data_IF_342634443071
#
_entry.id   IF_342634443071
#
_cell.length_a   1.000
_cell.length_b   1.000
_cell.length_c   1.000
_cell.angle_alpha   90.00
_cell.angle_beta   90.00
_cell.angle_gamma   90.00
#
_symmetry.space_group_name_H-M   'P 1'
#
loop_
_entity.id
_entity.type
_entity.pdbx_description
1 polymer ?
#
# COMPACT_ATOMS: atom_id res chain seq x y z
N UNK A 1 2.32 15.63 39.30
CA UNK A 1 1.26 14.96 38.40
C UNK A 1 0.73 15.19 37.28
N UNK A 2 1.59 15.99 36.72
CA UNK A 2 0.96 16.40 35.49
C UNK A 2 1.06 15.35 33.84
N UNK A 3 1.83 14.54 34.25
CA UNK A 3 2.02 13.22 33.20
C UNK A 3 1.05 12.46 32.67
N UNK A 4 0.22 12.06 33.46
CA UNK A 4 -0.85 11.41 33.28
C UNK A 4 -1.89 11.23 32.29
N UNK A 5 -2.09 12.64 31.38
CA UNK A 5 -3.04 12.73 30.20
C UNK A 5 -2.55 12.29 29.12
N UNK A 6 -1.43 12.14 29.20
CA UNK A 6 -1.29 11.37 27.85
C UNK A 6 -1.39 9.80 27.18
N UNK A 7 -2.86 10.04 27.14
CA UNK A 7 -3.52 8.97 25.96
C UNK A 7 -3.57 7.26 25.66
N UNK A 8 -4.35 7.06 26.49
CA UNK A 8 -4.55 5.49 26.31
C UNK A 8 -5.54 5.66 24.99
N UNK A 9 -6.00 5.98 24.13
CA UNK A 9 -6.79 5.91 23.58
C UNK A 9 -5.78 5.67 21.68
N UNK A 10 -4.60 6.23 21.57
CA UNK A 10 -3.93 6.26 20.36
C UNK A 10 -3.04 4.62 20.30
N UNK A 11 -2.42 3.73 21.42
CA UNK A 11 -2.27 2.82 21.30
C UNK A 11 -3.19 1.38 21.21
N UNK A 12 -4.07 1.69 21.58
CA UNK A 12 -5.50 0.97 21.36
C UNK A 12 -6.15 1.09 19.50
N UNK A 13 -6.04 2.38 19.02
CA UNK A 13 -6.41 2.76 17.52
C UNK A 13 -5.43 2.11 16.49
N UNK A 14 -3.96 1.91 17.46
CA UNK A 14 -2.84 1.80 16.57
C UNK A 14 -2.91 -0.19 16.95
N UNK A 15 -3.17 -0.57 17.82
CA UNK A 15 -3.17 -2.11 18.12
C UNK A 15 -4.32 -2.70 17.62
N UNK A 16 -5.37 -1.89 17.77
CA UNK A 16 -6.46 -2.57 16.65
C UNK A 16 -6.33 -2.45 14.49
N UNK A 17 -5.39 -1.83 14.12
CA UNK A 17 -5.35 -1.94 13.02
C UNK A 17 -5.00 -3.09 12.24
N UNK A 18 -4.05 -4.08 12.89
CA UNK A 18 -4.43 -5.58 12.30
C UNK A 18 -5.40 -6.41 12.24
N UNK A 19 -6.00 -6.55 13.19
CA UNK A 19 -7.65 -6.75 13.31
C UNK A 19 -8.75 -5.81 12.41
N UNK A 20 -8.92 -4.82 12.27
CA UNK A 20 -8.83 -3.89 11.26
C UNK A 20 -8.97 -4.77 9.91
N UNK A 21 -7.57 -4.75 9.39
CA UNK A 21 -7.19 -4.71 8.46
C UNK A 21 -7.28 -6.23 7.84
N UNK A 22 -7.80 -7.23 8.90
CA UNK A 22 -8.38 -8.59 8.47
C UNK A 22 -9.35 -8.73 8.22
N UNK A 23 -10.46 -8.32 9.03
CA UNK A 23 -11.59 -8.61 8.85
C UNK A 23 -12.58 -6.93 8.06
N UNK A 24 -11.93 -6.11 8.33
CA UNK A 24 -13.06 -4.68 7.48
C UNK A 24 -11.57 -3.71 7.53
N UNK A 25 -10.62 -3.96 6.00
CA UNK A 25 -10.16 -3.25 5.78
C UNK A 25 -10.08 -1.85 5.41
N UNK A 26 -11.30 -1.51 5.29
CA UNK A 26 -11.53 -0.59 4.35
C UNK A 26 -11.83 0.49 5.68
N UNK A 27 -12.13 -0.11 7.07
CA UNK A 27 -12.24 0.42 8.60
C UNK A 27 -10.56 0.90 8.91
N UNK A 28 -9.66 0.48 8.04
CA UNK A 28 -8.44 2.05 8.36
C UNK A 28 -8.64 3.19 8.09
N UNK A 29 -9.54 3.73 7.15
CA UNK A 29 -10.07 4.76 7.28
C UNK A 29 -10.52 5.87 8.86
N UNK A 30 -11.50 5.03 9.27
CA UNK A 30 -12.05 4.97 10.55
C UNK A 30 -10.80 5.20 11.81
N UNK A 31 -10.16 4.33 11.56
CA UNK A 31 -8.83 4.29 12.41
C UNK A 31 -8.10 5.70 12.08
N UNK A 32 -7.92 5.77 11.00
CA UNK A 32 -6.95 7.45 11.05
C UNK A 32 -7.82 8.54 11.14
N UNK A 33 -9.26 8.80 10.77
CA UNK A 33 -10.29 9.63 11.16
C UNK A 33 -9.89 10.15 12.83
N UNK A 34 -10.12 8.76 13.61
CA UNK A 34 -10.45 8.83 14.85
C UNK A 34 -8.56 9.19 15.63
N UNK A 35 -7.92 8.81 14.77
CA UNK A 35 -5.99 9.21 14.93
C UNK A 35 -6.33 11.06 14.47
N UNK A 36 -6.78 11.46 13.53
CA UNK A 36 -6.83 12.36 13.42
C UNK A 36 -7.60 13.64 14.59
N UNK A 37 -8.89 12.96 15.46
CA UNK A 37 -9.56 13.55 16.47
C UNK A 37 -8.27 14.32 17.31
N UNK A 38 -7.59 12.51 17.56
CA UNK A 38 -6.27 13.33 18.71
C UNK A 38 -5.38 13.71 18.03
N UNK A 39 -4.85 14.23 17.19
CA UNK A 39 -4.39 15.17 16.60
C UNK A 39 -5.00 16.56 16.67
N UNK A 40 -6.28 16.98 16.66
CA UNK A 40 -6.89 17.83 16.79
C UNK A 40 -6.57 18.61 18.48
N UNK A 41 -7.12 17.42 19.00
CA UNK A 41 -7.10 17.34 20.66
C UNK A 41 -5.68 18.16 20.92
N UNK A 42 -4.43 16.95 20.54
CA UNK A 42 -3.17 17.36 20.44
C UNK A 42 -2.80 18.85 20.15
N UNK A 43 -3.34 19.13 19.31
CA UNK A 43 -3.17 21.33 18.80
C UNK A 43 -3.53 21.70 19.77
N UNK A 44 -5.19 21.53 20.44
CA UNK A 44 -5.48 22.55 21.55
C UNK A 44 -4.77 22.22 22.64
N UNK A 45 -4.04 20.66 22.93
CA UNK A 45 -3.14 20.94 24.29
C UNK A 45 -1.83 20.98 24.12
N UNK A 46 -1.43 21.89 23.21
CA UNK A 46 0.19 22.69 22.74
C UNK A 46 0.80 21.22 22.42
N UNK A 47 0.33 19.90 22.32
CA UNK A 47 1.21 18.83 22.23
C UNK A 47 1.28 18.15 20.45
N UNK A 48 1.86 19.34 20.16
CA UNK A 48 1.88 19.12 18.55
C UNK A 48 3.09 19.28 18.14
N UNK A 49 3.83 18.77 16.95
CA UNK A 49 5.07 18.96 16.84
C UNK A 49 5.03 18.46 15.20
N UNK A 50 5.22 19.42 14.19
CA UNK A 50 5.16 19.09 13.05
C UNK A 50 7.09 18.55 12.73
N UNK A 51 6.90 17.85 11.34
CA UNK A 51 8.35 17.62 10.83
C UNK A 51 9.26 19.02 10.43
N UNK A 52 10.46 19.27 10.64
CA UNK A 52 10.80 20.15 9.80
C UNK A 52 11.25 20.33 8.38
N UNK A 53 11.36 18.71 8.12
CA UNK A 53 11.30 18.87 6.32
C UNK A 53 10.06 18.78 5.47
N UNK A 54 9.47 20.53 5.30
CA UNK A 54 7.92 20.31 4.82
C UNK A 54 8.18 20.63 3.10
N UNK A 55 9.34 20.31 2.36
CA UNK A 55 9.29 20.10 1.03
C UNK A 55 8.54 19.12 0.17
N UNK A 56 8.20 17.41 0.85
CA UNK A 56 6.79 16.65 0.81
C UNK A 56 5.43 17.28 0.76
N UNK A 57 5.36 18.72 1.95
CA UNK A 57 4.32 19.12 1.55
C UNK A 57 3.84 19.58 0.30
N UNK A 58 4.89 20.48 -0.18
CA UNK A 58 4.75 21.35 -0.96
C UNK A 58 4.06 20.74 -2.27
N UNK A 59 5.29 19.73 -2.95
CA UNK A 59 4.59 18.78 -3.93
C UNK A 59 3.90 17.91 -3.90
N UNK A 60 3.46 17.67 -2.52
CA UNK A 60 1.64 16.84 -1.81
C UNK A 60 0.70 18.17 -2.27
N UNK A 61 0.39 19.42 -1.95
CA UNK A 61 -0.03 20.29 -2.34
C UNK A 61 -0.67 20.34 -4.01
N UNK A 62 0.28 20.58 -4.62
CA UNK A 62 0.63 20.94 -5.69
C UNK A 62 -0.17 19.41 -6.74
N UNK A 63 0.31 18.42 -6.24
CA UNK A 63 -0.06 17.40 -6.83
C UNK A 63 -1.53 17.48 -6.42
N UNK A 64 -2.07 17.76 -4.70
CA UNK A 64 -3.52 17.88 -5.06
C UNK A 64 -4.10 18.80 -5.76
N UNK A 65 -3.60 20.03 -6.20
CA UNK A 65 -4.06 20.99 -7.01
C UNK A 65 -4.69 20.04 -8.00
N UNK A 66 -3.40 19.95 -9.01
CA UNK A 66 -3.38 19.05 -10.33
C UNK A 66 -4.47 17.93 -10.02
N UNK A 67 -4.69 17.14 -9.01
CA UNK A 67 -5.87 16.15 -8.95
C UNK A 67 -7.32 17.08 -9.12
N UNK A 68 -7.68 18.05 -8.32
CA UNK A 68 -8.10 19.22 -8.40
C UNK A 68 -8.74 19.92 -9.78
N UNK A 69 -7.76 20.25 -10.61
CA UNK A 69 -7.67 20.65 -11.40
C UNK A 69 -8.14 19.91 -13.04
N UNK A 70 -7.39 18.30 -12.53
CA UNK A 70 -7.73 17.37 -13.69
C UNK A 70 -9.09 16.99 -13.74
N UNK A 71 -10.22 17.56 -12.73
CA UNK A 71 -11.84 17.37 -13.21
C UNK A 71 -11.90 18.37 -13.92
N UNK A 72 -11.66 19.14 -14.64
CA UNK A 72 -11.79 19.69 -15.47
C UNK A 72 -12.28 19.34 -17.24
N UNK A 73 -11.14 18.74 -17.35
CA UNK A 73 -11.33 17.63 -18.38
C UNK A 73 -11.52 16.10 -17.89
N UNK A 74 -11.57 15.73 -17.12
CA UNK A 74 -11.60 14.47 -17.15
C UNK A 74 -12.93 13.84 -17.93
N UNK A 75 -12.77 12.48 -18.32
CA UNK A 75 -13.68 11.94 -18.70
C UNK A 75 -15.29 11.63 -17.98
N UNK A 76 -14.66 10.96 -16.41
CA UNK A 76 -16.02 11.36 -15.55
C UNK A 76 -15.40 12.06 -14.17
N UNK A 77 -16.13 13.94 -14.58
CA UNK A 77 -15.79 14.75 -13.66
C UNK A 77 -16.73 14.15 -12.44
N UNK A 78 -17.76 13.42 -12.18
CA UNK A 78 -18.41 13.12 -10.70
C UNK A 78 -17.88 11.65 -10.04
N UNK A 79 -16.66 11.29 -10.47
CA UNK A 79 -15.85 10.53 -10.06
C UNK A 79 -14.48 11.65 -9.14
N UNK A 80 -14.01 12.41 -10.21
CA UNK A 80 -12.56 13.16 -9.80
C UNK A 80 -12.88 14.20 -8.65
N UNK A 81 -13.85 14.78 -8.65
CA UNK A 81 -14.17 16.05 -8.07
C UNK A 81 -14.10 14.81 -6.83
N UNK A 82 -15.38 14.37 -6.49
CA UNK A 82 -15.37 13.44 -4.63
C UNK A 82 -14.30 13.02 -4.43
N UNK A 83 -13.36 12.46 -5.25
CA UNK A 83 -12.02 11.44 -5.18
C UNK A 83 -10.80 12.57 -4.32
N UNK A 84 -10.92 14.00 -5.21
CA UNK A 84 -10.04 14.96 -5.01
C UNK A 84 -10.13 15.22 -3.77
N UNK A 85 -11.76 15.61 -3.22
CA UNK A 85 -11.68 16.15 -1.73
C UNK A 85 -11.55 14.80 -0.58
N UNK A 86 -11.61 13.38 -1.31
CA UNK A 86 -11.49 12.78 -0.06
C UNK A 86 -9.84 13.12 0.21
N UNK A 87 -8.99 13.02 -1.43
CA UNK A 87 -7.67 13.00 -0.69
C UNK A 87 -7.13 13.95 -0.26
N UNK A 88 -7.96 14.99 -0.05
CA UNK A 88 -7.37 16.49 0.68
C UNK A 88 -7.82 16.29 1.87
N UNK A 89 -8.73 15.70 2.26
CA UNK A 89 -9.31 15.35 3.13
C UNK A 89 -8.32 14.25 4.20
N UNK A 90 -8.18 13.34 3.81
CA UNK A 90 -7.10 12.28 3.66
C UNK A 90 -5.94 12.92 3.93
N UNK A 91 -5.22 13.70 3.45
CA UNK A 91 -3.77 14.40 3.89
C UNK A 91 -3.99 15.23 4.91
N UNK A 92 -4.97 16.12 5.38
CA UNK A 92 -5.53 16.96 6.44
C UNK A 92 -5.22 15.27 7.56
N UNK A 93 -6.26 14.57 7.48
CA UNK A 93 -6.14 14.00 8.38
C UNK A 93 -4.57 13.04 9.01
N UNK A 94 -3.46 13.04 8.10
CA UNK A 94 -2.35 12.66 7.92
C UNK A 94 -2.03 13.54 8.86
N UNK A 95 -1.94 14.64 8.26
CA UNK A 95 -1.10 15.74 8.90
C UNK A 95 -1.89 15.80 10.22
N UNK A 96 -2.28 16.43 10.83
CA UNK A 96 -3.05 16.28 12.31
C UNK A 96 -2.47 15.17 13.05
N UNK A 97 -2.72 13.39 12.49
CA UNK A 97 -1.93 12.42 13.21
C UNK A 97 -0.33 12.73 13.16
N UNK A 98 0.50 13.25 12.34
CA UNK A 98 1.82 13.23 12.01
C UNK A 98 2.41 14.14 13.29
N UNK A 99 1.67 15.21 13.59
CA UNK A 99 2.33 16.30 14.57
C UNK A 99 2.23 15.54 15.71
N UNK A 100 0.81 15.12 16.04
CA UNK A 100 0.58 14.35 17.65
C UNK A 100 1.83 13.36 17.76
N UNK A 101 1.51 12.50 16.68
CA UNK A 101 2.62 10.90 16.96
C UNK A 101 3.97 11.62 16.95
N UNK A 102 4.37 12.34 16.49
CA UNK A 102 5.74 13.14 16.55
C UNK A 102 6.13 13.74 17.80
N UNK A 103 5.33 14.68 18.24
CA UNK A 103 4.99 14.71 19.99
C UNK A 103 5.16 13.55 20.94
N UNK A 104 5.12 12.43 20.81
CA UNK A 104 5.08 11.36 21.94
C UNK A 104 6.17 11.17 22.35
N UNK A 105 6.25 11.16 23.85
CA UNK A 105 7.39 10.27 24.33
C UNK A 105 8.11 9.14 24.04
N UNK A 106 8.84 8.92 24.72
CA UNK A 106 9.89 7.61 24.12
C UNK A 106 8.87 6.58 24.78
N UNK A 107 8.31 6.81 25.92
CA UNK A 107 7.72 5.71 26.34
C UNK A 107 6.62 5.87 26.13
N UNK A 108 5.53 6.54 25.50
CA UNK A 108 3.90 6.46 24.79
C UNK A 108 4.71 6.15 23.58
N UNK A 109 6.03 6.37 22.36
CA UNK A 109 6.07 5.65 21.29
C UNK A 109 6.73 3.84 21.58
N UNK A 110 6.95 3.39 22.88
CA UNK A 110 6.94 2.04 23.49
C UNK A 110 5.46 1.54 23.58
N UNK A 111 4.48 2.11 23.91
CA UNK A 111 3.23 2.02 23.74
C UNK A 111 2.79 1.38 22.59
N UNK A 112 2.78 2.51 21.85
CA UNK A 112 2.34 2.01 20.39
C UNK A 112 2.92 1.24 19.89
N UNK A 113 4.27 1.06 19.76
CA UNK A 113 5.00 -0.40 18.82
C UNK A 113 4.57 -1.48 19.86
N UNK A 114 4.29 -1.38 21.07
CA UNK A 114 3.65 -2.74 21.87
C UNK A 114 2.40 -2.98 21.29
N UNK A 115 1.68 -1.93 21.49
CA UNK A 115 -0.07 -2.09 20.63
C UNK A 115 -0.03 -2.89 19.65
N UNK A 116 0.80 -1.99 18.47
CA UNK A 116 0.65 -2.61 17.08
C UNK A 116 1.21 -4.47 17.00
N UNK A 117 2.61 -4.46 17.70
CA UNK A 117 3.17 -5.98 17.92
C UNK A 117 2.23 -7.01 18.40
N UNK A 118 1.24 -6.32 19.33
CA UNK A 118 0.23 -7.47 20.33
C UNK A 118 -1.05 -7.42 19.07
N UNK A 119 -1.35 -6.72 18.24
CA UNK A 119 -2.23 -6.73 17.35
C UNK A 119 -2.27 -7.43 16.03
N UNK A 120 -0.98 -7.40 15.71
CA UNK A 120 -0.57 -8.73 14.64
C UNK A 120 0.07 -9.65 15.24
N UNK A 121 0.01 -10.19 16.62
CA UNK A 121 0.09 -11.68 16.90
C UNK A 121 -1.11 -12.02 17.22
N UNK A 122 -1.99 -11.54 17.77
CA UNK A 122 -3.69 -11.57 17.72
C UNK A 122 -4.42 -11.93 16.05
N UNK A 123 -4.18 -11.21 15.23
CA UNK A 123 -4.50 -11.06 14.36
C UNK A 123 -4.11 -12.36 13.64
N UNK A 124 -2.46 -13.00 13.89
CA UNK A 124 -2.28 -14.46 12.86
C UNK A 124 -2.79 -15.52 14.20
N UNK A 125 -2.98 -15.31 15.25
CA UNK A 125 -3.59 -16.04 15.79
C UNK A 125 -5.14 -16.21 15.15
N UNK A 126 -6.06 -15.05 15.28
CA UNK A 126 -6.95 -15.64 14.59
C UNK A 126 -6.98 -15.94 13.15
N UNK A 127 -6.63 -15.72 12.62
CA UNK A 127 -6.26 -15.79 11.26
C UNK A 127 -6.15 -17.66 11.31
N UNK A 128 -5.24 -18.06 11.80
CA UNK A 128 -4.90 -19.36 12.09
C UNK A 128 -5.95 -19.87 12.61
N UNK A 129 -6.81 -19.70 13.69
CA UNK A 129 -8.27 -20.36 13.77
C UNK A 129 -8.83 -20.44 12.88
N UNK A 130 -9.29 -19.42 12.25
CA UNK A 130 -10.04 -19.07 10.72
C UNK A 130 -9.75 -20.19 10.08
N UNK A 131 -8.40 -20.18 9.82
CA UNK A 131 -8.24 -21.74 8.53
C UNK A 131 -8.24 -22.86 9.17
N UNK A 132 -7.86 -22.93 10.75
CA UNK A 132 -8.47 -24.48 11.53
C UNK A 132 -9.67 -25.13 11.26
N UNK A 133 -10.49 -24.17 11.77
CA UNK A 133 -11.62 -24.10 12.26
C UNK A 133 -13.08 -23.62 11.80
N UNK A 134 -12.81 -23.87 9.91
CA UNK A 134 -13.74 -23.44 9.00
C UNK A 134 -13.99 -22.52 8.95
N UNK A 135 -13.59 -21.21 9.51
CA UNK A 135 -13.77 -20.14 9.49
C UNK A 135 -14.61 -18.86 10.88
N UNK A 136 -14.73 -19.75 11.88
CA UNK A 136 -15.49 -19.41 13.10
C UNK A 136 -16.05 -18.07 13.43
N UNK A 137 -14.53 -17.26 13.57
CA UNK A 137 -14.32 -16.21 14.54
C UNK A 137 -14.91 -14.74 13.05
N UNK A 138 -14.84 -15.41 11.85
CA UNK A 138 -15.11 -14.81 10.16
C UNK A 138 -16.47 -14.84 10.14
N UNK A 139 -16.94 -16.22 10.21
CA UNK A 139 -18.77 -16.14 10.01
C UNK A 139 -19.34 -15.81 11.68
N UNK A 140 -19.29 -15.71 12.67
CA UNK A 140 -19.37 -14.98 13.60
C UNK A 140 -19.61 -13.05 13.53
N UNK A 141 -18.35 -12.89 13.39
CA UNK A 141 -18.48 -11.42 12.92
C UNK A 141 -19.34 -10.95 11.76
N UNK A 142 -19.24 -11.83 10.72
CA UNK A 142 -19.76 -11.28 8.91
C UNK A 142 -21.60 -11.42 9.86
N UNK A 143 -21.98 -12.92 10.87
CA UNK A 143 -23.62 -12.74 10.86
C UNK A 143 -24.04 -11.74 11.98
N UNK A 144 -23.21 -10.98 13.09
CA UNK A 144 -23.58 -9.87 13.41
C UNK A 144 -23.57 -8.77 12.55
N UNK A 145 -22.89 -8.41 11.68
CA UNK A 145 -22.93 -7.05 10.55
C UNK A 145 -24.14 -7.50 9.51
N UNK A 146 -24.98 -8.59 9.95
CA UNK A 146 -25.90 -9.07 8.76
C UNK A 146 -25.59 -9.38 7.47
N UNK A 147 -24.22 -10.03 7.05
CA UNK A 147 -23.93 -10.49 6.33
C UNK A 147 -23.39 -11.70 6.47
N UNK A 148 -23.86 -12.71 6.64
CA UNK A 148 -23.46 -14.38 7.08
C UNK A 148 -22.76 -14.91 5.93
N UNK A 149 -21.46 -15.12 6.13
CA UNK A 149 -20.95 -15.99 5.42
C UNK A 149 -21.67 -17.69 4.77
N UNK A 150 -22.20 -17.74 3.58
CA UNK A 150 -23.05 -19.13 3.21
C UNK A 150 -22.12 -20.23 3.54
N UNK A 151 -22.79 -21.44 3.97
CA UNK A 151 -22.17 -22.61 4.45
C UNK A 151 -21.52 -23.28 3.67
N UNK A 152 -20.42 -23.44 3.17
CA UNK A 152 -19.47 -23.90 2.01
C UNK A 152 -19.10 -23.22 0.80
N UNK A 153 -19.31 -21.82 0.83
CA UNK A 153 -18.41 -20.86 0.78
C UNK A 153 -16.92 -20.81 1.54
N UNK A 154 -15.57 -21.12 0.42
CA UNK A 154 -14.17 -20.41 1.09
C UNK A 154 -14.27 -18.89 1.37
N UNK A 155 -14.90 -18.46 1.77
CA UNK A 155 -13.87 -16.68 2.62
C UNK A 155 -12.87 -16.66 2.54
N UNK A 156 -11.88 -16.12 1.58
CA UNK A 156 -10.66 -16.22 1.45
C UNK A 156 -10.33 -15.12 2.36
N UNK A 157 -9.63 -14.71 3.45
CA UNK A 157 -9.28 -13.62 4.33
C UNK A 157 -8.77 -12.28 3.54
N UNK A 158 -9.10 -10.89 3.35
CA UNK A 158 -8.87 -10.03 2.42
C UNK A 158 -7.80 -9.90 2.44
N UNK A 159 -6.83 -10.41 0.68
CA UNK A 159 -5.14 -10.10 0.74
C UNK A 159 -4.28 -8.93 1.03
N UNK A 160 -5.47 -7.83 1.19
CA UNK A 160 -4.85 -6.12 1.83
C UNK A 160 -4.12 -6.46 3.33
N UNK A 161 -5.11 -7.66 4.32
CA UNK A 161 -4.45 -7.89 5.49
C UNK A 161 -2.77 -8.35 5.36
N UNK A 162 -2.37 -9.25 4.19
CA UNK A 162 -1.37 -9.84 4.15
C UNK A 162 -0.30 -8.60 3.77
N UNK A 163 -0.75 -8.20 2.40
CA UNK A 163 0.07 -6.98 2.23
C UNK A 163 -0.01 -5.47 3.54
N UNK A 164 -0.40 -5.81 4.11
CA UNK A 164 -0.38 -4.65 5.49
C UNK A 164 0.57 -5.07 6.74
N UNK A 165 -0.01 -6.19 6.61
CA UNK A 165 1.23 -7.13 7.44
C UNK A 165 2.43 -7.02 7.33
N UNK A 166 2.70 -7.75 6.13
CA UNK A 166 3.96 -7.11 5.61
C UNK A 166 4.85 -5.71 6.06
N UNK A 167 4.31 -4.82 5.80
CA UNK A 167 4.89 -3.50 5.64
C UNK A 167 4.72 -2.98 7.13
N UNK A 168 3.36 -3.00 7.80
CA UNK A 168 3.84 -3.33 9.35
C UNK A 168 5.13 -4.35 10.26
N UNK A 169 4.97 -5.59 9.79
CA UNK A 169 5.75 -6.14 10.30
C UNK A 169 7.47 -5.62 10.02
N UNK A 170 7.71 -5.30 8.82
CA UNK A 170 9.08 -4.58 8.89
C UNK A 170 9.05 -3.22 9.49
N UNK A 171 8.59 -2.51 9.54
CA UNK A 171 8.34 -1.34 10.82
C UNK A 171 9.04 -1.54 12.14
N UNK A 172 8.02 -3.02 12.49
CA UNK A 172 7.84 -3.48 14.05
C UNK A 172 9.22 -3.93 14.18
N UNK A 173 9.82 -4.74 13.33
CA UNK A 173 10.81 -5.69 13.05
C UNK A 173 12.02 -4.58 13.59
N UNK A 174 12.11 -3.44 12.63
CA UNK A 174 13.53 -2.50 12.53
C UNK A 174 13.36 -1.95 13.99
N UNK A 175 12.02 -1.18 14.05
CA UNK A 175 11.86 -0.67 15.49
C UNK A 175 11.80 -1.33 16.98
N UNK A 176 11.71 -2.99 16.63
CA UNK A 176 12.29 -3.89 17.97
C UNK A 176 13.66 -4.12 18.29
N UNK A 177 14.46 -3.83 16.68
CA UNK A 177 15.76 -4.32 16.99
C UNK A 177 16.31 -3.04 17.17
N UNK A 178 16.54 -1.92 16.71
CA UNK A 178 16.81 -0.62 17.77
C UNK A 178 16.62 -0.71 19.06
N UNK A 179 15.77 -1.02 19.47
CA UNK A 179 15.56 -1.47 20.77
C UNK A 179 16.51 -2.99 21.81
N UNK A 180 16.98 -3.56 21.38
CA UNK A 180 17.28 -4.94 21.23
C UNK A 180 16.20 -5.87 21.54
N UNK A 181 14.99 -5.47 21.30
CA UNK A 181 13.74 -6.96 21.75
C UNK A 181 13.94 -7.38 20.52
N UNK A 182 14.95 -8.03 20.59
CA UNK A 182 15.04 -9.65 18.96
C UNK A 182 14.21 -10.63 19.77
N UNK A 183 13.71 -11.48 20.73
CA UNK A 183 12.30 -11.80 21.13
C UNK A 183 11.20 -11.27 20.18
N UNK A 184 11.11 -10.21 20.50
CA UNK A 184 9.56 -9.20 19.83
C UNK A 184 9.78 -9.46 18.54
N UNK A 185 11.01 -9.26 17.95
CA UNK A 185 10.75 -8.95 16.55
C UNK A 185 10.85 -10.65 15.74
N UNK A 186 10.91 -11.20 16.60
CA UNK A 186 10.83 -12.64 16.48
C UNK A 186 9.38 -13.42 16.09
N UNK A 187 8.84 -12.89 17.31
CA UNK A 187 7.04 -12.69 17.47
C UNK A 187 6.51 -12.55 16.20
N UNK A 188 6.76 -11.32 15.49
CA UNK A 188 6.63 -10.05 14.19
C UNK A 188 6.24 -10.84 12.90
N UNK A 189 7.51 -11.42 13.01
CA UNK A 189 8.15 -12.02 12.03
C UNK A 189 7.20 -13.13 11.35
N UNK A 190 7.15 -13.82 12.43
CA UNK A 190 5.61 -15.71 12.41
C UNK A 190 4.79 -14.88 12.24
N UNK A 191 4.16 -13.89 13.05
CA UNK A 191 2.42 -13.26 12.87
C UNK A 191 2.73 -12.52 11.43
N UNK A 192 3.66 -12.26 11.26
CA UNK A 192 3.50 -11.59 9.37
C UNK A 192 3.57 -12.90 8.41
N UNK A 193 4.06 -13.74 8.89
CA UNK A 193 4.09 -15.37 8.04
C UNK A 193 2.83 -15.78 8.05
N UNK A 194 2.14 -16.18 9.11
CA UNK A 194 1.22 -16.83 8.90
C UNK A 194 0.05 -16.15 8.81
N UNK A 195 -0.18 -14.70 9.23
CA UNK A 195 -0.94 -14.11 7.78
C UNK A 195 -1.14 -14.24 6.83
N UNK A 196 0.46 -13.76 6.28
CA UNK A 196 0.18 -14.16 4.41
C UNK A 196 0.19 -15.48 4.32
N UNK A 197 0.28 -16.47 4.99
CA UNK A 197 0.42 -18.07 4.20
C UNK A 197 -1.31 -18.10 4.10
N UNK A 198 -1.92 -18.18 5.52
CA UNK A 198 -3.37 -17.85 5.77
C UNK A 198 -4.10 -17.69 4.56
N UNK A 199 -3.46 -16.43 3.99
CA UNK A 199 -4.43 -15.41 3.28
C UNK A 199 -4.07 -15.73 1.71
N UNK A 200 -2.78 -16.83 1.62
CA UNK A 200 -2.31 -17.45 0.16
C UNK A 200 -2.20 -15.87 -0.74
N UNK A 201 -1.01 -14.85 0.00
CA UNK A 201 -1.14 -13.68 -0.60
C UNK A 201 0.37 -13.82 -1.11
N UNK A 202 0.75 -13.89 -2.76
CA UNK A 202 1.91 -13.73 -3.18
C UNK A 202 2.41 -12.46 -3.24
N UNK A 203 1.47 -11.06 -3.22
CA UNK A 203 1.56 -9.49 -2.92
C UNK A 203 2.51 -9.87 -1.83
N UNK A 204 1.43 -10.06 -0.67
CA UNK A 204 2.28 -10.10 0.48
C UNK A 204 3.67 -10.60 0.83
N UNK A 205 3.65 -11.70 0.41
CA UNK A 205 4.59 -12.34 0.25
C UNK A 205 5.76 -11.66 -0.40
N UNK A 206 6.13 -11.02 -1.51
CA UNK A 206 7.23 -10.57 -2.49
C UNK A 206 7.04 -9.18 -1.35
N UNK A 207 6.32 -8.68 -0.92
CA UNK A 207 6.70 -7.24 0.01
C UNK A 207 7.00 -7.49 0.79
N UNK A 208 6.78 -8.51 1.89
CA UNK A 208 7.58 -9.30 3.14
C UNK A 208 8.89 -9.04 3.01
N UNK A 209 9.42 -9.64 1.64
CA UNK A 209 10.59 -10.30 1.19
C UNK A 209 11.33 -9.06 0.41
N UNK A 210 10.93 -8.40 -0.35
CA UNK A 210 11.27 -7.19 -0.64
C UNK A 210 11.85 -5.98 0.57
N UNK A 211 10.71 -5.87 0.92
CA UNK A 211 10.64 -4.97 2.79
C UNK A 211 11.76 -5.84 3.69
N UNK A 212 11.86 -7.20 4.17
CA UNK A 212 13.06 -7.80 4.66
C UNK A 212 14.55 -7.16 4.10
N UNK A 213 14.57 -7.64 3.05
CA UNK A 213 15.92 -7.71 1.75
C UNK A 213 16.36 -6.08 2.17
N UNK A 214 15.54 -4.92 1.81
CA UNK A 214 15.37 -3.61 2.27
C UNK A 214 16.63 -3.36 3.84
N UNK A 215 15.77 -3.65 4.92
CA UNK A 215 15.72 -3.32 5.74
C UNK A 215 17.16 -4.25 6.04
N UNK A 216 17.65 -5.07 5.87
CA UNK A 216 18.93 -6.26 6.37
C UNK A 216 20.01 -4.84 5.12
N UNK A 217 19.81 -4.69 3.56
CA UNK A 217 20.84 -4.20 3.40
C UNK A 217 21.29 -2.51 3.55
N UNK A 218 19.69 -1.97 4.27
CA UNK A 218 19.88 -0.25 4.17
C UNK A 218 20.40 -0.47 5.83
N UNK A 219 20.30 -1.39 6.37
CA UNK A 219 20.95 -1.69 8.02
C UNK A 219 22.42 -0.88 8.02
N UNK A 220 23.57 -1.68 7.14
CA UNK A 220 24.68 -1.21 6.66
C UNK A 220 25.09 -0.17 5.81
N UNK A 221 23.92 -0.07 4.37
CA UNK A 221 24.10 0.96 3.32
C UNK A 221 22.94 1.41 3.35
N UNK A 222 22.43 2.59 3.60
CA UNK A 222 20.95 3.25 3.94
C UNK A 222 20.89 4.22 3.20
N UNK A 223 21.95 4.84 2.18
CA UNK A 223 22.55 5.94 0.97
C UNK A 223 22.38 4.74 0.15
N UNK A 224 22.53 3.62 -0.19
CA UNK A 224 22.61 2.67 -0.98
C UNK A 224 21.16 2.60 -1.19
N UNK A 225 20.19 1.87 -0.29
CA UNK A 225 19.27 1.78 -0.54
C UNK A 225 18.22 2.91 -0.95
N UNK A 226 18.06 3.88 -0.21
CA UNK A 226 17.64 5.47 -0.65
C UNK A 226 17.65 5.52 -2.42
N UNK A 227 19.22 5.56 -2.57
CA UNK A 227 19.39 5.93 -4.12
C UNK A 227 18.70 4.71 -4.77
N UNK A 228 18.74 3.58 -4.82
CA UNK A 228 18.45 2.55 -5.31
C UNK A 228 16.93 2.83 -5.68
N UNK A 229 15.96 3.03 -4.44
CA UNK A 229 14.96 2.97 -4.19
C UNK A 229 13.96 4.59 -4.94
N UNK A 230 15.48 5.48 -5.28
CA UNK A 230 14.92 6.86 -5.37
C UNK A 230 14.84 6.91 -7.46
N UNK A 231 16.37 6.35 -7.68
CA UNK A 231 16.17 5.92 -9.13
C UNK A 231 14.85 5.20 -9.18
N UNK A 232 14.90 3.49 -9.25
CA UNK A 232 13.76 3.17 -9.73
C UNK A 232 12.49 3.72 -9.75
N UNK A 233 12.49 4.66 -9.18
CA UNK A 233 11.10 5.56 -8.78
C UNK A 233 11.05 6.48 -10.15
N UNK A 234 12.58 7.31 -10.45
CA UNK A 234 12.46 7.87 -11.29
C UNK A 234 12.41 7.40 -12.44
N UNK A 235 13.19 6.04 -12.63
CA UNK A 235 13.16 5.34 -13.89
C UNK A 235 11.67 4.78 -14.45
N UNK A 236 11.11 4.29 -13.12
CA UNK A 236 9.86 3.72 -13.46
C UNK A 236 8.91 4.25 -14.04
N UNK A 237 8.62 6.09 -13.48
CA UNK A 237 8.10 6.94 -13.63
C UNK A 237 8.61 7.39 -15.60
N UNK A 238 9.72 7.30 -15.76
CA UNK A 238 10.27 8.36 -16.60
C UNK A 238 9.74 6.76 -17.96
N UNK A 239 10.30 5.83 -18.11
CA UNK A 239 9.59 4.70 -18.70
C UNK A 239 8.41 4.35 -18.67
N UNK A 240 7.05 4.75 -17.94
CA UNK A 240 5.91 4.37 -17.68
C UNK A 240 5.00 5.31 -18.78
N UNK A 241 5.78 5.98 -19.26
CA UNK A 241 5.08 6.73 -20.58
C UNK A 241 5.25 6.56 -21.79
N UNK A 242 5.96 5.17 -21.53
CA UNK A 242 6.49 4.18 -23.14
C UNK A 242 5.60 3.19 -22.97
N UNK A 243 4.65 2.66 -21.88
CA UNK A 243 3.91 1.45 -21.86
C UNK A 243 3.14 0.96 -23.22
N UNK A 244 3.22 1.16 -23.92
CA UNK A 244 2.34 1.48 -25.35
C UNK A 244 3.50 0.58 -26.13
N UNK A 245 4.96 0.93 -25.77
CA UNK A 245 5.57 -0.19 -26.57
C UNK A 245 6.10 -1.74 -25.77
N UNK A 246 5.48 -2.09 -24.90
CA UNK A 246 5.18 -3.23 -24.57
C UNK A 246 4.60 -4.58 -25.40
N UNK A 247 5.49 -5.29 -26.08
CA UNK A 247 5.38 -6.44 -26.76
C UNK A 247 3.87 -7.14 -26.74
N UNK A 248 3.28 -7.56 -27.50
CA UNK A 248 1.89 -8.10 -27.59
C UNK A 248 2.37 -9.17 -26.56
N UNK A 249 1.25 -9.83 -25.94
CA UNK A 249 1.00 -10.94 -25.00
C UNK A 249 1.42 -12.05 -25.23
N UNK A 250 1.13 -12.13 -26.91
CA UNK A 250 1.48 -13.10 -27.41
C UNK A 250 2.71 -13.56 -27.82
N UNK A 251 3.70 -12.69 -28.41
CA UNK A 251 4.87 -12.54 -28.82
C UNK A 251 5.58 -12.93 -27.20
N UNK A 252 5.25 -12.52 -26.00
CA UNK A 252 5.89 -12.86 -24.49
C UNK A 252 5.97 -13.99 -24.17
N UNK A 253 4.42 -14.66 -24.27
CA UNK A 253 3.88 -16.02 -23.94
C UNK A 253 4.61 -17.00 -25.37
N UNK A 254 5.25 -16.85 -26.26
CA UNK A 254 5.78 -17.68 -26.79
C UNK A 254 6.94 -17.64 -26.30
N UNK A 255 7.82 -16.57 -26.19
CA UNK A 255 9.27 -16.13 -25.67
C UNK A 255 9.47 -17.07 -24.28
N UNK A 256 8.36 -16.64 -23.35
CA UNK A 256 8.69 -16.69 -21.62
C UNK A 256 7.49 -17.55 -21.69
N UNK A 257 7.69 -18.91 -21.41
CA UNK A 257 6.68 -19.96 -21.34
C UNK A 257 6.59 -20.05 -19.89
N UNK A 258 7.32 -19.67 -18.83
CA UNK A 258 7.34 -19.38 -17.39
C UNK A 258 6.36 -18.30 -16.90
N UNK A 259 5.82 -17.55 -17.64
CA UNK A 259 5.62 -16.71 -17.14
C UNK A 259 3.46 -17.05 -16.09
N UNK A 260 3.47 -16.57 -15.51
CA UNK A 260 2.18 -16.57 -14.95
C UNK A 260 1.12 -16.26 -15.38
N UNK A 261 -0.47 -16.64 -15.11
CA UNK A 261 -1.11 -16.19 -16.08
C UNK A 261 -1.77 -14.74 -15.67
N UNK A 262 -1.45 -14.30 -14.21
CA UNK A 262 -2.17 -13.25 -13.69
C UNK A 262 -0.81 -12.38 -14.80
N UNK A 263 0.24 -12.38 -14.62
CA UNK A 263 1.45 -11.44 -14.86
C UNK A 263 1.23 -11.50 -16.70
N UNK A 264 0.25 -12.21 -17.19
CA UNK A 264 -0.03 -12.10 -18.92
C UNK A 264 -1.28 -11.50 -19.08
N UNK A 265 -2.12 -11.69 -17.87
CA UNK A 265 -3.17 -10.24 -18.22
C UNK A 265 -2.74 -9.62 -17.75
N UNK A 266 -1.98 -8.70 -16.65
CA UNK A 266 -1.15 -7.63 -16.23
C UNK A 266 -1.03 -6.81 -17.21
N UNK A 267 0.03 -7.91 -18.29
CA UNK A 267 0.89 -7.13 -19.34
C UNK A 267 -0.11 -6.68 -20.55
N UNK A 268 -1.68 -7.15 -20.78
CA UNK A 268 -2.27 -6.79 -21.77
C UNK A 268 -2.92 -5.38 -21.50
N UNK A 269 -3.40 -5.83 -19.60
CA UNK A 269 -3.82 -4.35 -18.93
C UNK A 269 -2.42 -3.01 -19.20
N UNK A 270 -1.39 -3.03 -19.42
CA UNK A 270 -0.35 -1.99 -19.27
C UNK A 270 -0.56 -1.99 -20.64
N UNK A 271 -0.52 -2.82 -21.62
CA UNK A 271 -0.81 -2.31 -22.89
C UNK A 271 -1.31 -1.49 -23.23
N UNK A 272 -2.85 -2.12 -23.10
CA UNK A 272 -4.20 -1.48 -23.43
C UNK A 272 -4.28 0.48 -22.48
N UNK A 273 -3.45 0.63 -21.19
CA UNK A 273 -3.26 1.68 -20.42
C UNK A 273 -1.93 2.29 -21.06
N UNK A 274 -1.05 1.88 -21.40
CA UNK A 274 -0.03 2.70 -22.45
C UNK A 274 -0.74 3.31 -23.46
N UNK A 275 -1.60 2.57 -24.35
CA UNK A 275 -2.15 3.30 -25.42
C UNK A 275 -3.42 4.10 -24.84
N UNK A 276 -3.90 4.37 -23.74
CA UNK A 276 -4.65 6.05 -23.24
C UNK A 276 -3.76 6.77 -23.23
N UNK A 277 -2.53 6.10 -22.88
CA UNK A 277 -1.18 7.13 -22.07
C UNK A 277 -1.32 7.92 -23.34
N UNK A 278 -0.51 7.59 -24.66
CA UNK A 278 -0.43 7.97 -25.73
C UNK A 278 -1.52 8.90 -26.62
N UNK A 279 -2.94 8.13 -26.18
CA UNK A 279 -3.79 9.62 -26.94
C UNK A 279 -4.01 10.85 -25.94
N UNK A 280 -3.17 11.14 -24.68
CA UNK A 280 -3.35 12.06 -23.53
C UNK A 280 -2.47 12.11 -23.03
N UNK A 281 -0.95 12.68 -23.65
CA UNK A 281 0.59 12.10 -22.91
C UNK A 281 0.74 12.91 -21.75
N UNK A 282 0.33 14.52 -22.02
CA UNK A 282 0.99 15.63 -20.79
C UNK A 282 -0.10 15.86 -19.72
N UNK A 283 -1.43 15.44 -19.92
CA UNK A 283 -2.70 16.03 -18.96
C UNK A 283 -3.35 14.65 -18.54
N UNK A 284 -3.14 13.98 -19.12
CA UNK A 284 -3.55 11.92 -18.98
C UNK A 284 -5.60 12.90 -19.10
N UNK A 285 -6.42 11.60 -18.48
CA UNK A 285 -7.41 11.31 -18.54
C UNK A 285 -8.57 12.08 -17.26
N UNK A 286 -8.03 12.93 -16.33
CA UNK A 286 -8.41 13.10 -14.75
C UNK A 286 -8.20 11.66 -14.04
N UNK A 287 -8.11 12.41 -12.63
CA UNK A 287 -8.55 11.93 -11.54
C UNK A 287 -9.53 10.53 -11.49
N UNK A 288 -8.64 9.73 -11.28
CA UNK A 288 -10.06 8.60 -10.56
C UNK A 288 -10.59 7.69 -12.29
N UNK A 289 -10.04 8.14 -13.47
CA UNK A 289 -10.72 8.17 -14.92
C UNK A 289 -10.64 6.53 -15.16
N UNK A 290 -9.16 5.89 -14.64
CA UNK A 290 -9.07 4.10 -14.91
C UNK A 290 -10.38 3.74 -15.03
N UNK A 291 -11.54 3.99 -14.27
CA UNK A 291 -13.00 3.24 -13.63
C UNK A 291 -13.55 3.51 -15.35
N UNK A 292 -13.66 3.95 -16.25
CA UNK A 292 -14.43 4.54 -17.01
C UNK A 292 -13.57 5.33 -18.18
N UNK A 293 -12.26 4.67 -18.52
CA UNK A 293 -11.34 4.65 -19.92
C UNK A 293 -12.45 3.95 -21.06
N UNK A 294 -12.72 4.50 -21.65
CA UNK A 294 -13.26 4.12 -23.62
C UNK A 294 -12.57 2.86 -23.68
N UNK A 295 -13.66 1.99 -24.22
CA UNK A 295 -13.06 0.54 -24.10
C UNK A 295 -12.47 -0.37 -22.87
N UNK A 296 -12.21 0.40 -21.72
CA UNK A 296 -11.83 -0.27 -20.38
C UNK A 296 -12.86 -1.63 -20.17
N UNK A 297 -14.18 -1.70 -20.29
CA UNK A 297 -14.87 -3.17 -20.43
C UNK A 297 -15.01 -3.59 -21.67
N UNK A 298 -14.22 -3.25 -22.63
CA UNK A 298 -14.39 -4.36 -23.13
C UNK A 298 -13.67 -5.57 -23.46
N UNK A 299 -13.81 -6.61 -23.68
CA UNK A 299 -12.96 -7.71 -23.38
C UNK A 299 -11.99 -8.36 -24.11
N UNK A 300 -10.94 -8.45 -23.80
CA UNK A 300 -9.72 -8.69 -25.03
C UNK A 300 -9.17 -9.61 -24.86
N UNK A 301 -8.62 -10.38 -26.05
CA UNK A 301 -8.05 -11.77 -25.99
C UNK A 301 -6.90 -11.72 -25.04
N UNK A 302 -6.72 -12.59 -24.17
CA UNK A 302 -5.69 -12.31 -23.37
C UNK A 302 -5.15 -14.23 -23.97
N UNK A 303 -3.42 -13.88 -24.00
CA UNK A 303 -3.14 -15.51 -24.19
C UNK A 303 -2.28 -15.48 -22.99
N UNK A 304 -2.92 -17.14 -22.74
CA UNK A 304 -2.43 -17.82 -21.03
C UNK A 304 -1.26 -18.11 -21.04
N UNK A 305 -1.18 -19.39 -22.14
CA UNK A 305 -0.32 -20.60 -22.38
C UNK A 305 0.07 -21.45 -23.88
N UNK A 306 0.72 -21.56 -23.94
CA UNK A 306 0.95 -22.84 -25.86
C UNK A 306 1.45 -23.80 -24.50
N UNK A 307 0.06 -24.63 -25.10
CA UNK A 307 0.11 -26.15 -24.23
C UNK A 307 0.40 -27.29 -24.89
N UNK A 308 2.02 -27.71 -25.06
CA UNK A 308 2.18 -28.69 -25.79
C UNK A 308 1.63 -30.31 -25.31
N UNK A 309 1.16 -30.57 -24.10
CA UNK A 309 1.38 -31.56 -23.19
C UNK A 309 -0.06 -31.49 -22.38
N UNK A 310 -0.83 -33.16 -22.29
CA UNK A 310 -1.99 -33.09 -22.26
C UNK A 310 -3.12 -32.72 -20.90
N UNK A 311 -4.04 -32.13 -20.33
CA UNK A 311 -4.77 -31.93 -19.64
C UNK A 311 -4.53 -31.76 -17.92
N UNK A 312 -4.86 -29.94 -17.80
CA UNK A 312 -5.23 -29.88 -17.03
C UNK A 312 -6.48 -29.26 -16.54
N UNK A 313 -7.35 -30.22 -16.01
CA UNK A 313 -8.80 -30.10 -16.05
C UNK A 313 -9.56 -29.06 -15.91
N UNK A 314 -8.95 -28.19 -15.36
CA UNK A 314 -9.31 -26.71 -14.43
C UNK A 314 -9.10 -25.71 -15.17
N UNK A 315 -8.61 -25.87 -16.67
CA UNK A 315 -8.90 -24.81 -17.69
C UNK A 315 -9.49 -25.62 -19.20
N UNK A 316 -10.10 -24.64 -19.42
CA UNK A 316 -10.89 -24.98 -21.24
C UNK A 316 -9.94 -24.91 -22.12
N UNK A 317 -8.55 -25.13 -21.87
CA UNK A 317 -7.46 -24.91 -22.95
C UNK A 317 -7.21 -26.45 -23.53
N UNK A 318 -7.26 -26.88 -24.49
CA UNK A 318 -7.19 -27.74 -25.65
C UNK A 318 -5.81 -27.90 -25.68
N UNK A 319 -5.03 -29.44 -25.80
CA UNK A 319 -3.64 -29.88 -26.27
C UNK A 319 -3.36 -29.16 -27.66
N UNK A 320 -1.78 -28.36 -28.16
CA UNK A 320 -1.77 -28.21 -29.07
C UNK A 320 -2.67 -26.91 -29.61
N UNK A 321 -3.02 -26.09 -28.77
CA UNK A 321 -3.95 -25.16 -28.78
C UNK A 321 -3.08 -23.66 -28.38
N UNK A 322 -3.24 -22.44 -28.72
CA UNK A 322 -3.17 -20.78 -28.02
C UNK A 322 -4.43 -21.21 -26.67
N UNK A 323 -4.07 -20.91 -25.74
CA UNK A 323 -5.08 -21.20 -24.71
C UNK A 323 -5.72 -19.41 -25.06
N UNK A 324 -7.00 -19.05 -25.05
CA UNK A 324 -6.96 -17.40 -24.97
C UNK A 324 -8.42 -17.50 -24.05
N UNK A 325 -8.20 -15.96 -22.84
CA UNK A 325 -9.16 -15.72 -22.35
C UNK A 325 -9.53 -14.74 -22.71
N UNK A 326 -10.93 -14.29 -22.63
CA UNK A 326 -11.43 -12.85 -22.49
C UNK A 326 -11.74 -12.18 -21.43
N UNK A 327 -10.60 -11.70 -21.46
CA UNK A 327 -10.49 -10.52 -20.18
C UNK A 327 -11.18 -9.38 -19.90
N UNK A 328 -11.88 -8.45 -18.88
CA UNK A 328 -11.52 -7.20 -19.19
C UNK A 328 -10.46 -6.53 -19.49
N UNK A 329 -10.51 -5.15 -20.28
CA UNK A 329 -9.14 -4.06 -20.80
C UNK A 329 -8.47 -3.37 -19.57
N UNK A 330 -9.70 -3.74 -18.47
CA UNK A 330 -8.82 -2.58 -17.97
C UNK A 330 -10.05 -2.63 -16.86
N UNK A 331 -10.07 -3.64 -15.73
CA UNK A 331 -10.72 -3.67 -14.48
C UNK A 331 -11.57 -2.14 -14.05
N UNK A 332 -10.56 -1.75 -12.94
CA UNK A 332 -10.55 -0.76 -12.22
C UNK A 332 -9.31 0.42 -12.33
N UNK A 333 -8.43 -0.77 -12.68
CA UNK A 333 -6.99 -0.32 -12.42
C UNK A 333 -6.15 -1.01 -13.25
N UNK A 334 -4.48 -0.30 -13.57
CA UNK A 334 -3.57 -1.03 -14.09
C UNK A 334 -3.06 -1.89 -13.22
N UNK A 335 -3.12 -2.23 -12.00
CA UNK A 335 -2.57 -3.00 -11.21
C UNK A 335 -1.26 -2.45 -10.74
N UNK A 336 -1.23 -1.26 -11.19
CA UNK A 336 0.67 -0.23 -11.38
C UNK A 336 0.45 0.81 -11.13
N UNK A 337 0.54 1.66 -9.94
CA UNK A 337 0.52 2.91 -9.75
C UNK A 337 1.10 4.23 -10.71
N UNK A 338 2.31 3.40 -11.05
CA UNK A 338 2.96 4.72 -12.29
C UNK A 338 1.96 4.73 -13.38
N UNK A 339 1.47 3.37 -13.78
CA UNK A 339 0.49 3.54 -15.03
C UNK A 339 -0.50 3.80 -14.43
N UNK A 340 -1.35 3.78 -13.37
CA UNK A 340 -2.88 4.82 -13.58
C UNK A 340 -2.22 5.89 -13.10
N UNK A 341 -0.90 6.50 -12.40
CA UNK A 341 -1.04 8.09 -12.27
C UNK A 341 -0.56 8.76 -13.81
N UNK A 342 0.04 8.20 -14.84
CA UNK A 342 0.27 8.62 -15.78
C UNK A 342 -1.00 8.48 -16.64
N UNK A 343 -1.68 7.50 -16.92
CA UNK A 343 -2.74 7.65 -17.72
C UNK A 343 -4.25 8.43 -17.02
N UNK A 344 -3.70 8.60 -16.10
CA UNK A 344 -4.55 9.73 -15.41
C UNK A 344 -4.55 10.98 -14.96
N UNK A 345 -3.59 11.59 -15.13
CA UNK A 345 -2.75 12.89 -14.49
C UNK A 345 -1.57 13.38 -15.66
N UNK A 346 -1.15 12.26 -16.51
CA UNK A 346 -0.48 12.71 -17.67
C UNK A 346 0.76 12.96 -16.98
N UNK A 347 2.11 13.24 -18.05
CA UNK A 347 3.40 13.72 -17.25
C UNK A 347 3.88 14.81 -16.29
N UNK A 348 2.48 15.40 -16.24
CA UNK A 348 2.51 16.69 -15.26
C UNK A 348 2.49 16.11 -14.04
N UNK A 349 1.42 15.33 -13.61
CA UNK A 349 0.93 14.41 -12.79
C UNK A 349 2.04 13.31 -12.38
N UNK A 350 2.52 12.43 -13.22
CA UNK A 350 3.95 11.91 -13.14
C UNK A 350 5.25 12.31 -12.45
N UNK A 351 5.14 13.92 -13.41
CA UNK A 351 6.62 14.49 -12.38
C UNK A 351 6.04 15.02 -11.18
N UNK A 352 4.81 15.70 -10.50
CA UNK A 352 4.33 15.89 -9.55
C UNK A 352 4.48 14.84 -8.52
N UNK A 353 4.10 13.63 -8.45
CA UNK A 353 3.97 12.74 -7.61
C UNK A 353 5.16 11.83 -7.51
N UNK A 354 6.26 11.79 -8.54
CA UNK A 354 7.54 11.48 -8.66
C UNK A 354 8.25 12.08 -7.37
N UNK A 355 8.22 13.57 -7.76
CA UNK A 355 8.72 14.11 -6.69
C UNK A 355 8.19 14.56 -5.39
N UNK A 356 7.15 14.36 -5.12
CA UNK A 356 6.56 14.12 -3.66
C UNK A 356 7.28 12.63 -3.23
N UNK A 357 7.41 11.63 -3.77
CA UNK A 357 7.96 10.21 -3.24
C UNK A 357 9.40 10.65 -3.23
N UNK A 358 10.13 11.33 -3.95
CA UNK A 358 11.43 11.89 -3.84
C UNK A 358 11.62 12.66 -2.53
N UNK A 359 10.80 13.85 -2.22
CA UNK A 359 10.79 14.28 -1.19
C UNK A 359 10.87 13.99 -0.17
N UNK A 360 9.84 12.71 0.18
CA UNK A 360 9.87 12.16 1.28
C UNK A 360 10.55 11.08 1.57
N UNK A 361 11.19 10.31 0.36
CA UNK A 361 12.72 9.87 0.86
C UNK A 361 13.75 10.80 1.31
N UNK A 362 14.04 11.92 1.08
CA UNK A 362 15.10 12.89 1.30
C UNK A 362 14.35 13.35 2.57
N UNK A 363 13.34 13.84 3.32
CA UNK A 363 12.78 14.04 4.26
C UNK A 363 13.03 13.64 5.49
N UNK A 364 13.57 12.36 5.23
CA UNK A 364 14.55 11.53 6.68
C UNK A 364 15.65 11.62 5.97
N UNK A 365 16.43 12.53 6.22
CA UNK A 365 17.93 12.67 6.42
C UNK A 365 18.41 11.85 7.14
N UNK A 366 20.01 11.21 6.78
CA UNK A 366 20.79 10.45 8.25
C UNK A 366 21.16 9.34 7.39
N UNK A 367 21.65 8.22 8.49
CA UNK A 367 21.43 6.59 8.33
C UNK A 367 21.76 6.01 9.11
N UNK A 368 21.28 6.30 10.21
CA UNK A 368 20.74 5.89 11.41
C UNK A 368 19.67 4.63 11.01
N UNK A 369 19.47 3.33 12.05
CA UNK A 369 18.69 2.33 12.26
C UNK A 369 17.31 2.88 11.72
N UNK A 370 17.02 4.12 12.26
CA UNK A 370 15.49 4.43 11.60
C UNK A 370 15.59 4.57 10.48
N UNK A 371 15.99 5.03 10.04
CA UNK A 371 16.44 5.69 8.78
C UNK A 371 16.26 4.68 7.83
N UNK A 372 17.09 3.53 8.37
CA UNK A 372 17.12 2.47 7.39
C UNK A 372 15.97 1.80 7.42
N UNK A 373 14.85 1.80 8.99
CA UNK A 373 13.46 0.89 9.06
C UNK A 373 12.68 1.74 7.98
N UNK A 374 12.64 2.98 8.12
CA UNK A 374 11.67 3.96 7.14
C UNK A 374 11.93 3.58 5.87
N UNK A 375 13.33 3.56 5.23
CA UNK A 375 13.66 3.40 3.84
C UNK A 375 12.84 2.12 2.94
N UNK A 376 13.36 0.71 4.30
CA UNK A 376 12.39 -0.45 4.11
C UNK A 376 11.19 -0.30 3.60
N UNK A 377 10.66 0.16 5.25
CA UNK A 377 9.33 0.60 4.87
C UNK A 377 8.55 1.31 3.82
N UNK A 378 8.90 2.03 3.49
CA UNK A 378 8.91 2.76 1.98
C UNK A 378 8.84 1.65 0.55
N UNK A 379 10.34 1.04 0.36
CA UNK A 379 9.95 -0.37 -0.30
C UNK A 379 9.25 -1.02 -0.73
N UNK A 380 8.42 -1.47 1.12
CA UNK A 380 7.56 -2.62 0.44
C UNK A 380 6.46 -1.83 0.61
N UNK A 381 6.08 -0.78 0.67
CA UNK A 381 4.52 0.14 0.32
C UNK A 381 4.82 0.03 -1.07
N UNK A 382 5.87 0.30 -1.79
CA UNK A 382 5.95 0.85 -3.04
C UNK A 382 5.46 -0.59 -4.13
N UNK A 383 6.13 -1.76 -3.33
CA UNK A 383 5.89 -2.96 -4.19
C UNK A 383 4.75 -3.58 -4.14
N UNK A 384 4.04 -3.08 -2.96
CA UNK A 384 2.39 -3.18 -2.86
C UNK A 384 1.82 -2.51 -3.65
N UNK A 385 2.50 -1.15 -3.95
CA UNK A 385 1.45 0.03 -4.75
C UNK A 385 1.77 -0.38 -6.06
N UNK A 386 2.78 -1.41 -6.56
CA UNK A 386 3.33 -1.99 -8.00
C UNK A 386 2.46 -2.92 -8.40
N UNK A 387 1.82 -3.89 -7.40
CA UNK A 387 1.25 -5.22 -7.55
C UNK A 387 -0.64 -5.14 -7.10
N UNK A 388 -0.43 -4.57 -5.92
CA UNK A 388 -2.21 -4.85 -5.38
C UNK A 388 -3.15 -3.58 -6.11
N UNK A 389 -3.02 -2.58 -5.61
CA UNK A 389 -4.47 -1.63 -5.71
C UNK A 389 -3.89 -0.32 -6.27
N UNK A 390 -5.38 0.34 -6.58
CA UNK A 390 -5.00 1.57 -7.28
C UNK A 390 -4.85 2.75 -6.42
N UNK A 391 -3.84 3.16 -6.61
CA UNK A 391 -3.37 3.85 -5.69
C UNK A 391 -4.02 5.50 -5.29
N UNK A 392 -5.22 5.75 -5.70
CA UNK A 392 -6.37 6.37 -4.86
C UNK A 392 -7.47 5.73 -4.45
N UNK A 393 -7.23 4.38 -3.76
CA UNK A 393 -7.72 3.47 -3.27
C UNK A 393 -8.08 4.66 -1.33
N UNK A 394 -8.81 5.06 -1.39
CA UNK A 394 -8.77 5.56 0.26
C UNK A 394 -8.17 4.62 1.65
N UNK A 395 -8.68 3.58 1.96
CA UNK A 395 -8.18 2.55 2.41
C UNK A 395 -6.74 2.11 2.61
N UNK A 396 -6.16 2.60 1.44
CA UNK A 396 -5.28 2.04 1.40
C UNK A 396 -4.20 3.49 1.57
N UNK A 397 -4.21 4.68 1.36
CA UNK A 397 -3.60 5.50 1.71
C UNK A 397 -4.40 5.81 2.95
N UNK A 398 -5.21 5.48 3.62
CA UNK A 398 -5.03 5.58 4.89
C UNK A 398 -4.16 4.59 6.08
N UNK A 399 -3.75 3.20 5.37
CA UNK A 399 -2.73 2.23 5.96
C UNK A 399 -1.49 3.00 5.65
N UNK A 400 -1.44 3.93 4.87
CA UNK A 400 0.22 4.43 4.53
C UNK A 400 0.48 5.77 5.61
N UNK A 401 -0.84 6.70 5.22
CA UNK A 401 -0.42 7.05 6.68
C UNK A 401 -0.44 6.65 8.02
N UNK A 402 -1.08 5.84 8.57
CA UNK A 402 -1.04 5.03 9.26
C UNK A 402 0.12 4.19 9.65
N UNK A 403 0.86 3.92 8.42
CA UNK A 403 2.56 3.28 8.93
C UNK A 403 3.36 4.37 8.84
N UNK A 404 3.16 5.79 8.33
CA UNK A 404 4.02 6.96 8.05
C UNK A 404 3.77 7.25 10.02
N UNK A 405 2.42 7.66 10.20
CA UNK A 405 2.37 8.14 11.97
C UNK A 405 3.21 7.00 12.74
N UNK A 406 3.25 5.77 12.64
CA UNK A 406 3.61 5.00 13.35
C UNK A 406 5.33 4.94 13.77
N UNK A 407 5.34 5.25 12.72
CA UNK A 407 7.13 5.36 11.96
C UNK A 407 7.66 6.39 12.36
N UNK A 408 7.15 7.58 12.68
CA UNK A 408 7.34 8.94 13.09
C UNK A 408 7.35 8.85 14.37
N UNK A 409 6.48 8.36 15.30
CA UNK A 409 6.49 8.13 17.14
C UNK A 409 7.54 6.83 17.21
N UNK A 410 7.92 6.02 16.69
CA UNK A 410 8.79 4.92 17.16
C UNK A 410 10.27 4.61 16.60
N UNK A 411 10.53 5.07 15.28
CA UNK A 411 11.72 5.28 14.67
C UNK A 411 12.44 6.51 15.62
N UNK A 412 11.71 7.49 16.58
CA UNK A 412 12.59 8.28 16.71
C UNK A 412 14.07 7.98 17.26
N UNK A 413 15.35 8.85 17.28
CA UNK A 413 16.46 8.48 18.22
C UNK A 413 16.18 9.05 20.04
N UNK A 414 16.60 7.67 20.63
CA UNK A 414 16.22 7.95 22.50
C UNK A 414 16.61 9.15 22.74
N UNK A 415 17.20 10.11 22.19
CA UNK A 415 17.79 11.49 22.61
C UNK A 415 17.12 12.40 21.69
N UNK A 416 16.33 12.21 20.68
CA UNK A 416 15.93 13.24 19.66
C UNK A 416 14.65 13.95 20.74
N UNK A 417 14.53 15.33 21.13
CA UNK A 417 13.41 15.94 21.72
C UNK A 417 12.56 15.93 20.72
N UNK A 418 10.77 15.67 20.84
CA UNK A 418 10.09 15.54 20.32
C UNK A 418 8.97 17.06 20.21
N UNK A 419 10.53 17.89 19.97
CA UNK A 419 9.85 19.22 20.14
C UNK A 419 10.85 19.61 22.01
#
# INVERSE_FOLDING_TARGET
>A
MENVKQVIPAPLLVGAAPFVALFAFRGTIILLILIALLGLWGLFQKQWCFPSSRGWLAWTAALLIWCVASAVWASTPGLALPKSAELLGLGLAGCLGLGYFRALDGAAADRILLAMIFGLISCAVIALSDHMDGMMVSRLLHAMVGKPIAQGHAFSAPKASATLAAIWAVLCVGACWMRGWYRRAGLVLVSAFVIIWVTNSNTGLVAAVVGFVALAVAWWFPRAVRMILASCLVIGFAVGGLASSIPNTWDIAQKIRQIPPSGLHRLAIWQFTGQRIDERPLLGWGLDSSRALPGGEDDIPVTLKFVDEPREEATNCKPGRVCVMQLQALPLHPHNFVLQVWVELGAVGAFLFCGMVVAILRARGGADPGTSTALAVIATSAMVAMAGYGIWQIWWLSALWLSALVAVAVLQPPYAKAC
#
